data_IF_659814951332
#
_entry.id   IF_659814951332
#
_cell.length_a   1.000
_cell.length_b   1.000
_cell.length_c   1.000
_cell.angle_alpha   90.00
_cell.angle_beta   90.00
_cell.angle_gamma   90.00
#
_symmetry.space_group_name_H-M   'P 1'
#
loop_
_entity.id
_entity.type
_entity.pdbx_description
1 polymer ?
#
# COMPACT_ATOMS: atom_id res chain seq x y z
N UNK A 1 50.77 9.46 -30.64
CA UNK A 1 49.28 9.90 -31.32
C UNK A 1 48.39 9.44 -30.40
N UNK A 2 47.73 10.26 -30.37
CA UNK A 2 46.78 9.62 -29.12
C UNK A 2 45.88 8.39 -28.94
N UNK A 3 45.85 7.82 -27.89
CA UNK A 3 45.45 7.20 -27.21
C UNK A 3 43.90 8.00 -26.74
N UNK A 4 42.82 7.73 -27.54
CA UNK A 4 41.23 8.38 -26.82
C UNK A 4 40.45 7.26 -26.29
N UNK A 5 40.34 7.11 -25.21
CA UNK A 5 39.34 6.59 -23.62
C UNK A 5 37.99 7.43 -24.19
N UNK A 6 37.22 6.25 -23.70
CA UNK A 6 36.04 6.46 -23.73
C UNK A 6 34.72 6.94 -24.37
N UNK A 7 33.51 6.95 -24.28
CA UNK A 7 32.31 6.46 -23.81
C UNK A 7 31.49 5.88 -23.85
N UNK A 8 30.75 4.40 -23.75
CA UNK A 8 29.86 4.47 -24.33
C UNK A 8 28.64 3.70 -23.08
N UNK A 9 27.38 4.66 -23.26
CA UNK A 9 26.42 4.23 -22.02
C UNK A 9 25.78 3.79 -21.76
N UNK A 10 25.92 3.37 -20.64
CA UNK A 10 24.91 1.98 -20.00
C UNK A 10 23.61 2.98 -19.71
N UNK A 11 22.71 2.71 -20.71
CA UNK A 11 21.06 3.29 -20.82
C UNK A 11 20.53 2.14 -19.64
N UNK A 12 20.38 2.93 -18.26
CA UNK A 12 19.89 2.45 -17.03
C UNK A 12 17.92 2.64 -17.44
N UNK A 13 17.56 1.91 -17.97
CA UNK A 13 15.97 1.66 -18.40
C UNK A 13 16.07 1.67 -16.61
N UNK A 14 15.48 2.78 -16.07
CA UNK A 14 14.82 3.09 -14.59
C UNK A 14 13.47 2.11 -14.75
N UNK A 15 13.05 1.36 -14.67
CA UNK A 15 11.98 0.95 -14.53
C UNK A 15 10.58 1.50 -13.58
N UNK A 16 10.08 1.92 -14.04
CA UNK A 16 8.32 2.97 -13.96
C UNK A 16 8.14 2.94 -12.50
N UNK A 17 7.85 4.60 -12.44
CA UNK A 17 7.13 4.68 -10.54
C UNK A 17 6.08 3.51 -10.86
N UNK A 18 6.05 3.26 -9.57
CA UNK A 18 4.86 1.99 -9.35
C UNK A 18 3.57 3.43 -8.95
N UNK A 19 3.06 3.49 -10.10
CA UNK A 19 1.87 4.44 -10.15
C UNK A 19 1.13 4.49 -8.70
N UNK A 20 1.07 5.86 -8.41
CA UNK A 20 0.21 6.77 -7.13
C UNK A 20 0.18 5.40 -6.16
N UNK A 21 1.38 5.43 -5.50
CA UNK A 21 0.96 4.33 -4.25
C UNK A 21 -0.01 4.95 -3.03
N UNK A 22 -0.50 6.42 -3.09
CA UNK A 22 -1.84 7.10 -2.45
C UNK A 22 -2.80 7.51 -3.57
N UNK A 23 -3.74 7.90 -3.21
CA UNK A 23 -4.95 7.93 -3.83
C UNK A 23 -6.19 8.81 -2.82
N UNK A 24 -6.90 9.77 -3.54
CA UNK A 24 -7.94 10.12 -2.77
C UNK A 24 -9.32 9.78 -3.47
N UNK A 25 -10.36 9.66 -2.48
CA UNK A 25 -11.73 9.39 -2.92
C UNK A 25 -12.04 10.94 -4.20
N UNK A 26 -12.96 10.18 -4.68
CA UNK A 26 -13.64 11.53 -5.51
C UNK A 26 -14.24 12.64 -5.38
N UNK A 27 -13.51 14.13 -5.66
CA UNK A 27 -13.85 14.87 -5.33
C UNK A 27 -15.25 15.17 -3.87
N UNK A 28 -15.54 15.12 -2.74
CA UNK A 28 -16.45 15.37 -2.35
C UNK A 28 -16.27 14.87 -0.27
N UNK A 29 -15.69 14.08 -0.69
CA UNK A 29 -15.30 12.69 0.81
C UNK A 29 -13.96 12.62 0.66
N UNK A 30 -13.08 13.39 0.29
CA UNK A 30 -11.82 13.57 1.35
C UNK A 30 -11.56 13.60 2.42
N UNK A 31 -10.87 13.04 3.04
CA UNK A 31 -10.52 12.78 4.73
C UNK A 31 -12.07 12.44 6.17
N UNK A 32 -12.50 12.37 5.22
CA UNK A 32 -14.12 12.06 5.97
C UNK A 32 -14.27 10.77 6.37
N UNK A 33 -14.35 10.64 8.06
CA UNK A 33 -14.31 9.50 8.77
C UNK A 33 -13.89 8.37 8.78
N UNK A 34 -12.25 9.18 8.09
CA UNK A 34 -10.91 8.39 8.55
C UNK A 34 -10.48 7.92 9.72
N UNK A 35 -10.00 6.33 9.73
CA UNK A 35 -9.51 6.10 10.56
C UNK A 35 -7.77 6.62 10.95
N UNK A 36 -7.11 6.73 12.44
CA UNK A 36 -6.68 7.53 12.99
C UNK A 36 -5.00 6.08 12.43
N UNK A 37 -3.66 6.67 12.17
CA UNK A 37 -2.41 6.39 11.57
C UNK A 37 -2.38 4.91 12.36
N UNK A 38 -2.51 5.33 13.15
CA UNK A 38 -1.83 3.93 14.88
C UNK A 38 -2.72 3.36 14.89
N UNK A 39 -4.15 3.16 14.84
CA UNK A 39 -5.03 2.55 14.80
C UNK A 39 -5.37 1.44 13.14
N UNK A 40 -5.07 2.42 12.27
CA UNK A 40 -4.75 1.35 10.49
C UNK A 40 -3.32 0.46 11.33
N UNK A 41 -2.40 0.86 11.52
CA UNK A 41 -1.30 0.68 11.22
C UNK A 41 -1.54 -1.14 12.29
N UNK A 42 -2.12 -0.88 13.42
CA UNK A 42 -2.52 -2.07 14.41
C UNK A 42 -3.80 -3.01 13.37
N UNK A 43 -4.70 -2.10 12.93
CA UNK A 43 -5.61 -3.18 11.82
C UNK A 43 -4.56 -4.27 10.99
N UNK A 44 -3.69 -3.44 10.24
CA UNK A 44 -2.97 -4.10 9.62
C UNK A 44 -2.31 -5.63 9.83
N UNK A 45 -1.36 -5.00 11.11
CA UNK A 45 -1.18 -6.63 11.77
C UNK A 45 -2.39 -7.56 11.81
N UNK A 46 -3.35 -7.29 12.21
CA UNK A 46 -4.47 -8.28 12.26
C UNK A 46 -4.92 -8.80 11.24
N UNK A 47 -5.20 -7.89 9.88
CA UNK A 47 -5.23 -8.40 8.86
C UNK A 47 -4.39 -9.18 8.33
N UNK A 48 -2.78 -8.71 8.01
CA UNK A 48 -2.08 -9.73 7.37
C UNK A 48 -1.91 -11.06 8.31
N UNK A 49 -1.92 -10.92 9.72
CA UNK A 49 -1.80 -12.38 10.62
C UNK A 49 -2.62 -12.92 9.77
N UNK A 50 -4.34 -13.32 9.42
CA UNK A 50 -5.33 -13.64 9.23
C UNK A 50 -5.49 -13.90 7.58
N UNK A 51 -4.71 -13.08 6.89
CA UNK A 51 -5.21 -13.38 5.14
C UNK A 51 -3.82 -13.37 4.38
N UNK A 52 -2.81 -13.16 4.85
CA UNK A 52 -1.25 -13.10 4.08
C UNK A 52 -1.37 -14.35 3.46
N UNK A 53 -1.44 -15.08 3.47
CA UNK A 53 -1.17 -16.69 2.62
C UNK A 53 -2.73 -17.26 2.11
N UNK A 54 -3.88 -16.17 1.99
CA UNK A 54 -4.77 -16.24 1.52
C UNK A 54 -4.80 -15.92 -0.40
N UNK A 55 -5.35 -16.89 -1.24
CA UNK A 55 -5.14 -16.46 -2.62
C UNK A 55 -6.02 -15.21 -2.95
N UNK A 56 -7.15 -14.74 -2.39
CA UNK A 56 -8.08 -13.80 -2.29
C UNK A 56 -8.26 -13.80 -0.86
N UNK A 57 -8.02 -12.47 -0.05
CA UNK A 57 -8.35 -11.62 1.32
C UNK A 57 -9.94 -10.98 0.34
N UNK A 58 -11.10 -11.48 0.77
CA UNK A 58 -12.41 -10.65 0.71
C UNK A 58 -11.63 -9.14 1.77
N UNK A 59 -12.31 -8.32 0.77
CA UNK A 59 -12.12 -6.77 1.18
C UNK A 59 -12.47 -7.11 2.99
N UNK A 60 -11.71 -6.71 4.00
CA UNK A 60 -11.99 -6.79 5.65
C UNK A 60 -12.61 -5.33 5.69
N UNK A 61 -13.55 -4.91 5.91
CA UNK A 61 -14.04 -3.82 6.89
C UNK A 61 -13.81 -3.74 7.92
N UNK A 62 -13.03 -2.65 8.36
CA UNK A 62 -13.18 -2.86 9.84
C UNK A 62 -13.00 -0.99 9.99
N UNK A 63 -13.78 -1.32 11.32
CA UNK A 63 -14.28 -0.18 12.26
C UNK A 63 -13.20 0.15 13.47
N UNK A 64 -13.01 1.17 13.38
CA UNK A 64 -12.25 1.75 14.87
C UNK A 64 -12.85 1.89 16.07
N UNK A 65 -12.52 2.23 17.43
CA UNK A 65 -13.31 2.38 18.47
C UNK A 65 -14.23 3.68 18.03
N UNK A 66 -13.90 4.90 17.29
CA UNK A 66 -15.02 5.64 16.91
C UNK A 66 -16.28 4.86 15.90
N UNK A 67 -15.82 4.25 15.61
CA UNK A 67 -17.08 3.26 14.26
C UNK A 67 -16.55 4.41 13.02
N UNK A 68 -15.44 5.08 12.68
CA UNK A 68 -14.66 5.31 11.44
C UNK A 68 -14.11 3.89 11.09
N UNK A 69 -14.18 3.97 9.43
CA UNK A 69 -14.31 3.06 8.76
C UNK A 69 -12.66 2.41 7.48
N UNK A 70 -12.38 2.02 7.95
CA UNK A 70 -11.08 1.59 6.83
C UNK A 70 -11.55 -0.04 5.89
N UNK A 71 -10.68 -0.38 5.00
CA UNK A 71 -11.15 -1.41 4.10
C UNK A 71 -9.70 -1.51 3.51
N UNK A 72 -9.76 -2.91 3.57
CA UNK A 72 -8.00 -3.72 3.35
C UNK A 72 -8.81 -4.93 1.57
N UNK A 73 -7.96 -5.13 1.16
CA UNK A 73 -7.76 -5.92 0.19
C UNK A 73 -6.67 -6.59 -0.48
N UNK A 74 -6.18 -7.73 -0.84
CA UNK A 74 -5.45 -8.14 -1.77
C UNK A 74 -5.78 -8.95 -2.51
N UNK A 75 -4.58 -8.99 -3.69
CA UNK A 75 -4.75 -9.50 -4.64
C UNK A 75 -3.25 -10.82 -4.69
N UNK A 76 -3.89 -11.96 -4.81
CA UNK A 76 -2.66 -12.87 -4.96
C UNK A 76 -2.00 -13.21 -3.25
N UNK A 77 -1.04 -14.26 -2.53
CA UNK A 77 -0.41 -14.48 -1.75
C UNK A 77 1.44 -13.76 -1.23
N UNK A 78 1.57 -13.05 0.03
CA UNK A 78 2.77 -12.93 0.38
C UNK A 78 3.24 -13.72 0.67
N UNK A 79 4.81 -13.94 0.82
CA UNK A 79 5.48 -15.09 1.01
C UNK A 79 5.76 -14.97 2.56
N UNK A 80 5.74 -14.32 3.40
CA UNK A 80 5.29 -14.20 4.77
C UNK A 80 4.15 -13.56 5.73
N UNK A 81 3.84 -13.25 6.33
CA UNK A 81 2.87 -12.33 7.37
C UNK A 81 3.78 -11.12 7.13
N UNK A 82 4.88 -11.37 7.86
CA UNK A 82 6.07 -10.06 7.92
C UNK A 82 6.20 -9.49 6.58
N UNK A 83 6.12 -9.82 5.44
CA UNK A 83 6.21 -9.20 4.31
C UNK A 83 4.97 -8.48 3.91
N UNK A 84 3.76 -8.68 4.19
CA UNK A 84 2.04 -8.22 4.21
C UNK A 84 2.53 -7.28 5.36
N UNK A 85 2.65 -7.22 6.45
CA UNK A 85 2.73 -5.93 7.23
C UNK A 85 3.81 -5.15 6.85
N UNK A 86 4.76 -5.56 6.27
CA UNK A 86 5.90 -4.34 6.01
C UNK A 86 5.35 -3.45 4.94
N UNK A 87 4.70 -3.99 4.06
CA UNK A 87 3.92 -3.61 2.55
C UNK A 87 2.83 -2.47 2.58
N UNK A 88 2.05 -3.28 4.08
CA UNK A 88 0.74 -2.09 5.01
C UNK A 88 1.44 -1.42 5.71
N UNK A 89 2.83 -1.65 6.10
CA UNK A 89 3.11 -0.32 7.07
C UNK A 89 3.93 0.58 6.06
N UNK A 90 4.28 0.37 5.03
CA UNK A 90 5.13 1.27 3.69
C UNK A 90 3.88 1.87 3.29
N UNK A 91 2.28 0.99 2.97
CA UNK A 91 1.43 2.53 2.74
C UNK A 91 0.96 2.96 3.69
N UNK A 92 0.83 2.72 4.55
CA UNK A 92 0.28 3.36 6.29
C UNK A 92 1.28 4.69 6.44
N UNK A 93 2.93 4.50 6.25
CA UNK A 93 3.76 5.90 6.68
C UNK A 93 3.81 6.28 5.49
N UNK A 94 3.73 6.41 3.94
CA UNK A 94 3.53 7.09 2.65
C UNK A 94 2.46 7.99 3.11
N UNK A 95 1.33 7.43 2.90
CA UNK A 95 -0.24 8.19 2.36
C UNK A 95 -0.93 8.52 3.56
N UNK A 96 -0.78 8.41 4.69
CA UNK A 96 -1.67 8.69 5.66
C UNK A 96 -1.86 9.63 5.60
N UNK A 97 -0.79 10.51 5.85
CA UNK A 97 -0.89 12.08 6.06
C UNK A 97 -1.23 12.72 4.38
N UNK A 98 -2.81 12.82 4.29
CA UNK A 98 -3.02 13.29 3.29
C UNK A 98 -3.45 12.91 2.02
N UNK A 99 -3.74 11.74 2.17
CA UNK A 99 -4.48 10.61 0.96
C UNK A 99 -5.49 9.82 1.92
N UNK A 100 -6.57 9.35 1.06
CA UNK A 100 -7.76 8.81 1.60
C UNK A 100 -7.59 7.21 1.66
N UNK A 101 -6.29 6.77 0.90
CA UNK A 101 -5.88 5.23 1.10
C UNK A 101 -4.69 5.07 0.40
N UNK A 102 -4.30 3.81 -0.02
CA UNK A 102 -3.05 3.29 -0.78
C UNK A 102 -2.80 2.20 -1.19
N UNK A 103 -1.97 1.90 -2.26
CA UNK A 103 -1.70 0.76 -2.49
C UNK A 103 -0.22 0.16 -2.44
N UNK A 104 0.15 -0.98 -2.82
CA UNK A 104 1.45 -1.54 -2.51
C UNK A 104 1.37 -2.52 -3.99
N UNK A 105 1.93 -2.84 -4.71
CA UNK A 105 2.33 -3.56 -5.75
C UNK A 105 3.73 -4.41 -5.97
N UNK A 106 4.12 -5.65 -5.68
CA UNK A 106 5.35 -6.40 -6.02
C UNK A 106 5.06 -7.80 -6.01
N UNK A 107 5.86 -8.37 -6.58
CA UNK A 107 6.27 -9.76 -6.57
C UNK A 107 4.63 -10.56 -7.12
N UNK A 108 3.62 -9.89 -7.81
CA UNK A 108 2.58 -10.50 -8.30
C UNK A 108 1.62 -10.30 -6.95
N UNK A 109 1.84 -9.62 -5.97
CA UNK A 109 0.81 -9.24 -5.34
C UNK A 109 0.64 -7.85 -5.58
N UNK A 110 -0.68 -7.41 -4.76
CA UNK A 110 -1.06 -6.02 -4.98
C UNK A 110 -1.86 -6.37 -3.44
N UNK A 111 -1.79 -4.97 -2.57
CA UNK A 111 -2.48 -4.51 -1.52
C UNK A 111 -2.74 -3.48 -1.53
N UNK A 112 -4.23 -3.46 -0.86
CA UNK A 112 -4.89 -2.34 -0.99
C UNK A 112 -5.48 -1.43 0.05
N UNK A 113 -5.46 -0.27 1.01
CA UNK A 113 -5.55 -0.14 2.08
C UNK A 113 -6.10 1.13 2.29
N UNK A 114 -7.07 1.72 2.50
CA UNK A 114 -8.30 2.48 2.49
C UNK A 114 -8.37 2.68 3.75
N UNK A 115 -8.24 4.10 4.11
CA UNK A 115 -7.78 4.78 5.69
C UNK A 115 -9.11 5.14 5.94
N UNK A 116 -10.09 5.37 5.03
CA UNK A 116 -11.52 6.14 4.83
C UNK A 116 -12.35 5.18 4.28
N UNK A 117 -13.82 5.52 4.80
CA UNK A 117 -14.84 4.88 4.31
C UNK A 117 -14.87 5.13 2.27
N UNK A 118 -14.79 4.13 2.03
CA UNK A 118 -14.97 4.02 0.05
C UNK A 118 -16.63 3.75 -0.49
#
# INVERSE_FOLDING_TARGET
MQLAQETTRILSLTSAALANICYNHVQGNHKVDCVDKEQVSFAGAGYCGKYWDKLNGDWEDWNDSNGNLANFGKVSKFSSQEACEAAFKEIVDLCHEGWDGGSWAAQGVVLNVNFCKW
#
